data_IF_350024194253
#
_entry.id   IF_350024194253
#
_cell.length_a   1.000
_cell.length_b   1.000
_cell.length_c   1.000
_cell.angle_alpha   90.00
_cell.angle_beta   90.00
_cell.angle_gamma   90.00
#
_symmetry.space_group_name_H-M   'P 1'
#
loop_
_entity.id
_entity.type
_entity.pdbx_description
1 polymer ?
#
# COMPACT_ATOMS: atom_id res chain seq x y z
N UNK A 1 -17.80 10.16 6.16
CA UNK A 1 -17.06 11.05 5.66
C UNK A 1 -16.93 11.44 3.77
N UNK A 2 -16.60 12.91 3.88
CA UNK A 2 -16.14 12.98 2.51
C UNK A 2 -15.14 12.58 2.09
N UNK A 3 -14.94 12.10 0.77
CA UNK A 3 -13.60 11.38 0.05
C UNK A 3 -12.82 12.04 0.25
N UNK A 4 -11.50 12.18 0.06
CA UNK A 4 -10.28 12.47 0.87
C UNK A 4 -9.39 11.83 -0.09
N UNK A 5 -8.63 12.91 -0.85
CA UNK A 5 -7.36 12.59 -1.73
C UNK A 5 -5.94 12.56 -1.32
N UNK A 6 -5.07 11.68 -1.02
CA UNK A 6 -3.96 12.03 -0.24
C UNK A 6 -2.39 11.26 -1.57
N UNK A 7 -1.59 12.30 -1.14
CA UNK A 7 -0.30 12.31 -2.56
C UNK A 7 0.68 11.93 -0.98
N UNK A 8 1.44 11.07 -2.02
CA UNK A 8 3.07 10.80 -1.80
C UNK A 8 4.05 11.54 -1.52
N UNK A 9 4.33 12.02 -0.55
CA UNK A 9 5.39 13.32 -0.26
C UNK A 9 6.69 12.93 0.44
N UNK A 10 7.27 11.44 0.22
CA UNK A 10 8.40 10.99 0.74
C UNK A 10 8.70 11.11 2.07
N UNK A 11 7.56 11.81 2.91
CA UNK A 11 8.11 12.55 4.39
C UNK A 11 8.20 11.09 5.07
N UNK A 12 9.40 11.08 5.75
CA UNK A 12 9.56 9.89 6.81
C UNK A 12 9.55 10.31 7.84
N UNK A 13 8.42 9.59 8.87
CA UNK A 13 8.12 10.04 10.05
C UNK A 13 8.38 8.92 10.80
N UNK A 14 8.94 7.90 10.48
CA UNK A 14 9.93 6.61 11.33
C UNK A 14 11.28 6.32 10.49
N UNK A 15 12.21 6.02 11.06
CA UNK A 15 13.19 5.58 10.24
C UNK A 15 13.90 4.38 11.13
N UNK A 16 14.46 3.32 10.94
CA UNK A 16 15.32 1.90 11.32
C UNK A 16 16.33 1.95 10.30
N UNK A 17 17.42 1.55 10.30
CA UNK A 17 18.43 1.46 9.36
C UNK A 17 19.46 0.05 9.42
N UNK A 18 18.96 0.31 11.16
CA UNK A 18 19.82 -1.24 11.25
C UNK A 18 19.11 -2.25 10.88
N UNK A 19 20.03 -3.37 10.36
CA UNK A 19 19.47 -5.18 10.14
C UNK A 19 19.54 -4.94 11.86
N UNK A 20 17.82 -5.87 12.15
CA UNK A 20 16.99 -6.46 13.09
C UNK A 20 16.90 -8.04 12.73
N UNK A 21 17.35 -9.32 13.55
CA UNK A 21 17.45 -10.07 13.51
C UNK A 21 15.63 -10.84 14.92
N UNK A 22 14.75 -11.17 13.94
CA UNK A 22 13.29 -11.58 14.54
C UNK A 22 13.86 -12.79 15.40
N UNK A 23 14.79 -13.57 15.37
CA UNK A 23 14.73 -15.03 16.03
C UNK A 23 14.95 -16.15 15.72
N UNK A 24 15.58 -17.39 15.94
CA UNK A 24 15.23 -18.31 15.32
C UNK A 24 13.96 -19.37 15.64
N UNK A 25 13.55 -20.24 15.03
CA UNK A 25 12.33 -20.68 15.11
C UNK A 25 10.82 -19.94 14.95
N UNK A 26 9.67 -20.88 15.07
CA UNK A 26 8.62 -20.25 15.27
C UNK A 26 8.03 -19.41 16.36
N UNK A 27 7.60 -18.34 16.27
CA UNK A 27 6.76 -17.56 17.07
C UNK A 27 7.53 -16.19 17.22
N UNK A 28 8.82 -16.27 17.20
CA UNK A 28 9.39 -14.99 17.39
C UNK A 28 9.35 -13.86 16.95
N UNK A 29 9.39 -12.87 17.09
CA UNK A 29 8.97 -11.48 16.78
C UNK A 29 9.80 -10.24 17.43
N UNK A 30 9.75 -8.88 16.34
CA UNK A 30 10.19 -7.82 16.70
C UNK A 30 8.76 -6.94 16.34
N UNK A 31 8.52 -5.91 17.50
CA UNK A 31 7.61 -5.04 17.09
C UNK A 31 8.56 -3.69 16.95
N UNK A 32 7.72 -2.90 16.16
CA UNK A 32 8.07 -0.85 15.81
C UNK A 32 6.67 -0.59 16.53
N UNK A 33 6.35 0.51 16.58
CA UNK A 33 5.59 1.19 17.51
C UNK A 33 5.98 2.89 16.16
N UNK A 34 4.41 3.59 15.36
CA UNK A 34 4.70 4.59 14.63
C UNK A 34 3.59 5.64 14.25
N UNK A 35 3.66 6.85 14.58
CA UNK A 35 2.41 7.67 15.03
C UNK A 35 2.13 7.90 13.58
N UNK A 36 0.91 8.04 12.40
CA UNK A 36 0.74 8.33 11.65
C UNK A 36 -0.19 9.38 11.17
N UNK A 37 0.32 10.48 11.18
CA UNK A 37 -0.63 12.17 11.05
C UNK A 37 -1.67 11.58 9.93
N UNK A 38 -1.27 10.90 8.90
CA UNK A 38 -2.35 10.87 7.78
C UNK A 38 -2.07 9.54 7.20
N UNK A 39 -2.48 8.71 6.67
CA UNK A 39 -2.20 7.31 5.84
C UNK A 39 -1.17 7.63 4.85
N UNK A 40 -0.39 6.50 4.91
CA UNK A 40 0.92 6.33 4.30
C UNK A 40 1.47 4.85 3.95
N UNK A 41 2.86 4.70 3.83
CA UNK A 41 3.63 3.53 3.89
C UNK A 41 4.38 2.93 5.05
N UNK A 42 4.40 1.61 5.04
CA UNK A 42 5.63 0.99 6.00
C UNK A 42 6.20 0.62 5.03
N UNK A 43 7.43 1.00 5.10
CA UNK A 43 8.63 0.33 3.84
C UNK A 43 9.63 -0.29 4.94
N UNK A 44 9.80 -1.45 4.36
CA UNK A 44 11.19 -2.42 5.13
C UNK A 44 11.98 -3.37 3.85
N UNK A 45 12.72 -3.76 4.09
CA UNK A 45 13.63 -4.66 3.52
C UNK A 45 13.43 -6.27 4.60
N UNK A 46 13.03 -7.15 4.43
CA UNK A 46 13.53 -8.40 4.80
C UNK A 46 14.54 -9.81 4.11
N UNK A 47 14.65 -10.65 5.33
CA UNK A 47 15.15 -11.78 4.41
C UNK A 47 14.81 -12.58 5.34
N UNK A 48 14.45 -14.25 4.29
CA UNK A 48 14.11 -15.16 5.62
C UNK A 48 15.29 -16.48 4.79
N UNK A 49 15.52 -17.14 6.33
CA UNK A 49 16.20 -18.35 6.06
C UNK A 49 15.52 -19.31 6.13
N UNK A 50 14.97 -19.91 5.33
CA UNK A 50 13.93 -21.28 5.79
C UNK A 50 14.36 -22.11 4.53
N UNK A 51 14.22 -23.66 5.58
CA UNK A 51 15.11 -24.61 4.94
C UNK A 51 14.50 -25.27 4.23
N UNK A 52 15.10 -25.40 3.12
CA UNK A 52 14.18 -26.51 1.53
C UNK A 52 14.34 -27.85 1.86
N UNK A 53 13.23 -28.40 2.21
CA UNK A 53 13.92 -30.34 2.43
C UNK A 53 14.03 -30.37 0.48
N UNK A 54 14.47 -31.26 0.40
CA UNK A 54 14.47 -32.06 -1.34
C UNK A 54 14.59 -31.23 -2.26
N UNK A 55 14.72 -29.83 -1.95
CA UNK A 55 15.06 -28.38 -3.20
C UNK A 55 13.57 -28.25 -3.10
N UNK A 56 12.45 -28.60 -2.67
CA UNK A 56 11.18 -27.60 -2.18
C UNK A 56 10.81 -26.52 -1.08
N UNK A 57 9.88 -25.58 -1.33
CA UNK A 57 9.74 -24.39 -0.41
C UNK A 57 9.33 -24.38 0.27
N UNK A 58 10.40 -24.49 1.50
CA UNK A 58 9.62 -24.64 3.26
C UNK A 58 8.57 -24.21 3.34
N UNK A 59 8.02 -24.96 4.27
CA UNK A 59 6.86 -23.92 4.66
C UNK A 59 7.12 -23.36 5.83
N UNK A 60 8.40 -22.81 6.33
CA UNK A 60 7.95 -21.20 7.15
C UNK A 60 7.50 -19.76 6.23
N UNK A 61 6.70 -19.58 7.20
CA UNK A 61 5.74 -18.08 6.49
C UNK A 61 6.70 -16.90 7.05
N UNK A 62 7.29 -15.83 6.96
CA UNK A 62 7.28 -14.62 7.67
C UNK A 62 5.86 -13.73 7.28
N UNK A 63 5.55 -13.17 8.13
CA UNK A 63 4.40 -12.61 8.65
C UNK A 63 4.57 -11.01 8.77
N UNK A 64 3.82 -10.53 8.64
CA UNK A 64 3.41 -8.98 9.10
C UNK A 64 2.17 -8.46 9.46
N UNK A 65 2.27 -8.33 10.55
CA UNK A 65 1.09 -7.24 11.43
C UNK A 65 0.78 -5.62 11.45
N UNK A 66 -0.25 -5.11 11.40
CA UNK A 66 -0.39 -3.96 11.69
C UNK A 66 -1.77 -4.29 12.56
N UNK A 67 -1.18 -3.53 13.93
CA UNK A 67 -2.09 -3.65 14.99
C UNK A 67 -2.63 -4.65 15.37
N UNK A 68 -2.05 -6.12 14.95
CA UNK A 68 -2.67 -7.13 15.01
C UNK A 68 -3.25 -8.07 14.17
N UNK A 69 -3.90 -6.83 12.94
CA UNK A 69 -3.99 -7.43 11.83
C UNK A 69 -3.03 -7.88 10.92
N UNK A 70 -2.98 -9.44 10.11
CA UNK A 70 -1.94 -9.98 9.09
C UNK A 70 -2.17 -8.65 7.75
N UNK A 71 -1.27 -8.49 7.45
CA UNK A 71 -1.05 -7.42 6.25
C UNK A 71 -0.50 -8.26 5.06
N UNK A 72 0.76 -8.85 5.59
CA UNK A 72 1.70 -9.54 4.74
C UNK A 72 2.00 -11.02 4.95
N UNK A 73 2.11 -11.34 4.12
CA UNK A 73 3.00 -13.25 4.31
C UNK A 73 3.84 -13.73 3.07
N UNK A 74 5.06 -14.15 3.56
CA UNK A 74 6.09 -14.50 2.33
C UNK A 74 6.35 -15.93 3.10
N UNK A 75 6.44 -17.25 1.86
CA UNK A 75 6.36 -18.35 2.72
C UNK A 75 7.82 -18.79 1.07
N UNK A 76 8.53 -18.79 2.16
CA UNK A 76 9.81 -19.97 2.03
C UNK A 76 11.33 -19.01 1.96
N UNK A 77 12.20 -19.32 1.86
CA UNK A 77 13.70 -18.55 1.94
C UNK A 77 13.52 -17.13 0.53
N UNK A 78 13.79 -16.42 1.13
CA UNK A 78 14.06 -14.99 0.38
C UNK A 78 14.98 -14.00 0.98
N UNK A 79 16.05 -13.80 -0.15
CA UNK A 79 17.45 -12.62 -0.13
C UNK A 79 16.38 -11.52 0.42
N UNK A 80 16.94 -10.46 0.58
CA UNK A 80 16.99 -8.88 1.06
C UNK A 80 15.98 -8.24 -0.17
N UNK A 81 14.32 -8.01 0.22
CA UNK A 81 13.67 -7.82 -1.09
C UNK A 81 12.76 -6.84 0.06
N UNK A 82 12.89 -5.82 -0.59
CA UNK A 82 12.20 -4.45 0.12
C UNK A 82 10.43 -4.76 -0.35
N UNK A 83 9.78 -4.63 0.66
CA UNK A 83 7.90 -4.01 0.63
C UNK A 83 7.65 -3.26 1.06
N UNK A 84 6.29 -2.80 0.65
CA UNK A 84 5.56 -2.01 1.16
C UNK A 84 4.02 -2.19 1.53
N UNK A 85 3.79 -1.55 2.95
CA UNK A 85 2.41 -2.16 2.99
C UNK A 85 1.78 -0.99 4.15
N UNK A 86 0.54 -0.52 2.86
CA UNK A 86 -0.80 0.88 3.21
C UNK A 86 -0.63 0.56 5.02
N UNK A 87 -0.36 1.66 5.44
CA UNK A 87 -0.89 1.99 6.91
C UNK A 87 -2.51 3.29 7.26
N UNK A 88 -3.34 2.77 8.20
CA UNK A 88 -4.06 3.77 8.06
C UNK A 88 -3.69 5.19 9.14
N UNK A 89 -4.12 6.18 9.33
CA UNK A 89 -3.54 7.29 9.86
C UNK A 89 -3.70 6.48 11.43
N UNK A 90 -3.51 6.97 12.62
CA UNK A 90 -3.11 7.01 13.76
C UNK A 90 -2.16 6.00 14.31
N UNK A 91 -1.92 6.12 15.67
CA UNK A 91 -1.05 5.04 16.09
C UNK A 91 -0.68 3.51 16.08
N UNK A 92 0.32 3.05 15.31
CA UNK A 92 0.19 1.88 14.76
C UNK A 92 1.04 0.70 15.38
N UNK A 93 0.87 -0.38 15.63
CA UNK A 93 2.24 -1.04 15.89
C UNK A 93 2.27 -2.10 15.34
N UNK A 94 3.29 -1.84 14.47
CA UNK A 94 4.04 -3.15 13.57
C UNK A 94 5.19 -3.97 13.88
N UNK A 95 4.58 -5.44 13.82
CA UNK A 95 4.81 -6.85 14.27
C UNK A 95 5.51 -7.46 13.08
N UNK A 96 6.70 -7.95 12.98
CA UNK A 96 7.16 -9.04 11.95
C UNK A 96 7.40 -10.47 13.08
N UNK A 97 6.70 -11.43 12.37
CA UNK A 97 6.73 -12.34 13.12
C UNK A 97 7.42 -14.06 11.85
N UNK A 98 7.58 -14.81 12.46
CA UNK A 98 7.91 -15.91 12.18
C UNK A 98 6.64 -16.90 12.48
N UNK A 99 6.50 -17.33 11.21
CA UNK A 99 5.21 -17.81 11.43
C UNK A 99 5.55 -19.42 12.18
N UNK A 100 3.88 -20.43 12.62
CA UNK A 100 4.12 -21.79 13.10
C UNK A 100 5.12 -23.00 12.21
N UNK A 101 5.14 -22.95 11.08
CA UNK A 101 5.64 -23.80 10.34
C UNK A 101 7.21 -23.45 10.25
N UNK A 102 7.65 -22.48 10.93
CA UNK A 102 9.26 -22.41 11.14
C UNK A 102 9.67 -23.02 11.74
N UNK A 103 11.01 -24.29 11.18
CA UNK A 103 12.25 -25.40 11.58
C UNK A 103 12.61 -24.26 12.88
N UNK A 104 13.04 -25.10 13.73
CA UNK A 104 14.03 -24.71 14.75
C UNK A 104 14.98 -23.99 14.21
N UNK A 105 15.69 -23.99 13.59
CA UNK A 105 16.96 -23.39 12.59
C UNK A 105 16.22 -21.97 11.33
N UNK A 106 15.13 -22.29 11.43
CA UNK A 106 14.48 -21.07 10.47
C UNK A 106 14.55 -19.36 11.55
N UNK A 107 14.86 -19.11 10.38
CA UNK A 107 15.22 -17.36 11.15
C UNK A 107 14.95 -16.51 9.42
N UNK A 108 14.77 -15.31 10.19
CA UNK A 108 14.19 -14.13 9.43
C UNK A 108 14.88 -12.73 10.00
N UNK A 109 15.10 -12.05 9.11
CA UNK A 109 15.75 -10.24 9.35
C UNK A 109 14.84 -9.34 8.74
N UNK A 110 15.02 -8.22 9.29
CA UNK A 110 14.64 -7.25 9.00
C UNK A 110 15.46 -5.97 8.86
N UNK A 111 15.45 -4.78 7.91
CA UNK A 111 16.47 -3.72 7.90
C UNK A 111 15.61 -2.43 7.02
N UNK A 112 16.23 -1.49 7.21
CA UNK A 112 15.64 -0.03 6.62
C UNK A 112 13.91 0.19 6.45
N UNK A 113 13.74 -0.37 7.83
CA UNK A 113 12.50 -0.15 8.16
C UNK A 113 12.19 1.44 8.22
N UNK A 114 11.51 1.47 7.33
CA UNK A 114 10.59 3.12 7.31
C UNK A 114 9.49 3.63 7.60
N UNK A 115 8.78 4.73 7.78
CA UNK A 115 7.67 4.66 7.82
C UNK A 115 7.27 6.50 7.17
N UNK A 116 6.69 6.30 5.87
CA UNK A 116 6.47 7.55 5.37
C UNK A 116 4.83 8.13 5.14
N UNK A 117 4.46 9.12 5.78
CA UNK A 117 3.02 10.11 5.74
C UNK A 117 2.70 10.40 4.52
N UNK A 118 1.30 10.31 3.99
CA UNK A 118 1.40 11.31 2.58
C UNK A 118 0.70 12.01 2.69
N UNK A 119 1.24 13.11 1.58
CA UNK A 119 0.12 14.76 2.35
C UNK A 119 -1.01 14.68 1.76
N UNK A 120 -2.03 15.39 3.02
CA UNK A 120 -3.47 15.52 2.21
C UNK A 120 -3.40 16.80 1.41
N UNK A 121 -4.02 16.41 0.36
CA UNK A 121 -4.72 17.75 -0.71
C UNK A 121 -5.49 18.21 -0.29
N UNK A 122 -5.51 18.85 1.14
CA UNK A 122 -6.22 19.97 1.40
C UNK A 122 -7.02 20.76 0.35
N UNK A 123 -6.17 21.73 -0.94
CA UNK A 123 -6.28 22.12 -1.89
C UNK A 123 -7.69 21.69 -3.03
N UNK A 124 -8.29 20.70 -2.58
CA UNK A 124 -9.11 20.10 -3.40
C UNK A 124 -10.26 20.45 -2.52
N UNK A 125 -11.60 21.22 -2.82
CA UNK A 125 -13.03 22.12 -2.37
C UNK A 125 -13.73 20.55 -2.30
N UNK A 126 -13.80 19.79 -3.37
CA UNK A 126 -14.39 18.45 -3.51
C UNK A 126 -14.21 17.21 -4.06
N UNK A 127 -14.23 16.16 -3.92
CA UNK A 127 -14.70 15.28 -4.54
C UNK A 127 -15.86 14.48 -4.68
N UNK A 128 -16.48 14.38 -5.91
CA UNK A 128 -17.64 13.65 -6.38
C UNK A 128 -17.68 12.68 -7.75
N UNK A 129 -19.34 12.11 -7.90
CA UNK A 129 -19.22 11.60 -9.09
C UNK A 129 -18.23 10.40 -9.25
N UNK A 130 -18.00 9.35 -7.96
CA UNK A 130 -16.86 8.47 -7.81
C UNK A 130 -17.78 6.95 -7.89
N UNK A 131 -17.06 6.08 -9.03
CA UNK A 131 -17.72 4.76 -9.47
C UNK A 131 -16.94 3.85 -8.06
N UNK A 132 -18.01 3.51 -7.40
CA UNK A 132 -17.01 2.35 -6.38
C UNK A 132 -16.74 1.00 -7.68
N UNK A 133 -15.62 0.83 -7.21
CA UNK A 133 -14.96 -0.32 -7.67
C UNK A 133 -15.78 -1.41 -7.69
N UNK A 134 -15.78 -2.09 -8.87
CA UNK A 134 -16.74 -3.50 -9.26
C UNK A 134 -16.02 -4.08 -8.54
N UNK A 135 -17.04 -5.24 -7.68
CA UNK A 135 -16.33 -5.90 -6.53
C UNK A 135 -15.80 -7.35 -8.03
N UNK A 136 -14.74 -7.82 -7.70
CA UNK A 136 -14.32 -8.81 -8.31
C UNK A 136 -15.19 -10.21 -7.75
N UNK A 137 -15.84 -10.95 -8.94
CA UNK A 137 -16.53 -12.25 -8.70
C UNK A 137 -15.36 -12.74 -8.81
N UNK A 138 -15.29 -13.42 -7.51
CA UNK A 138 -14.16 -14.34 -6.95
C UNK A 138 -13.00 -13.88 -6.83
N UNK A 139 -12.13 -13.52 -5.49
CA UNK A 139 -11.36 -13.21 -4.83
C UNK A 139 -10.62 -15.26 -5.17
N UNK A 140 -10.48 -15.84 -5.94
CA UNK A 140 -9.24 -16.63 -5.33
C UNK A 140 -7.97 -16.08 -4.99
N UNK A 141 -7.78 -16.42 -3.54
CA UNK A 141 -6.24 -15.68 -3.24
C UNK A 141 -5.23 -17.22 -3.81
N UNK A 142 -4.94 -17.04 -4.84
CA UNK A 142 -3.57 -18.17 -5.12
C UNK A 142 -2.44 -18.11 -3.92
N UNK A 143 -1.87 -18.93 -3.48
CA UNK A 143 -0.53 -19.13 -3.04
C UNK A 143 0.54 -18.68 -3.85
N UNK A 144 1.06 -16.55 -3.84
CA UNK A 144 2.15 -16.65 -4.81
C UNK A 144 3.62 -17.19 -4.85
N UNK A 145 3.46 -18.07 -5.68
CA UNK A 145 5.24 -18.57 -5.50
C UNK A 145 6.19 -16.86 -6.29
N UNK A 146 7.10 -16.52 -6.21
CA UNK A 146 7.24 -15.36 -6.21
C UNK A 146 8.33 -15.40 -7.82
N UNK A 147 8.09 -14.16 -8.08
CA UNK A 147 9.10 -13.46 -9.36
C UNK A 147 8.83 -12.52 -9.75
N UNK A 148 9.41 -11.24 -9.57
CA UNK A 148 9.25 -9.80 -10.33
C UNK A 148 8.11 -9.07 -9.89
N UNK A 149 8.29 -8.06 -9.45
CA UNK A 149 7.35 -6.86 -9.92
C UNK A 149 6.91 -7.03 -11.48
N UNK A 150 6.16 -7.73 -11.94
CA UNK A 150 6.26 -7.76 -13.63
C UNK A 150 5.16 -7.11 -13.57
N UNK A 151 4.98 -5.55 -14.26
CA UNK A 151 3.58 -4.93 -14.89
C UNK A 151 3.07 -5.42 -15.89
N UNK A 152 2.29 -6.77 -15.29
CA UNK A 152 1.57 -7.70 -16.02
C UNK A 152 0.11 -7.02 -16.31
N UNK A 153 -0.11 -6.36 -17.35
CA UNK A 153 -1.78 -5.99 -17.73
C UNK A 153 -2.78 -7.52 -16.72
N UNK A 154 -3.73 -6.43 -15.85
CA UNK A 154 -4.97 -6.81 -15.84
C UNK A 154 -5.73 -6.46 -16.76
N UNK A 155 -7.38 -7.11 -16.94
CA UNK A 155 -7.84 -6.48 -18.12
C UNK A 155 -8.90 -5.23 -17.41
N UNK A 156 -9.88 -4.84 -18.07
CA UNK A 156 -10.10 -3.44 -18.20
C UNK A 156 -10.50 -2.87 -17.11
N UNK A 157 -11.32 -3.16 -16.13
CA UNK A 157 -12.69 -2.93 -15.42
C UNK A 157 -12.36 -3.04 -14.35
N UNK A 158 -11.48 -3.67 -13.25
CA UNK A 158 -11.32 -4.24 -12.05
C UNK A 158 -10.50 -3.52 -10.93
N UNK A 159 -9.43 -2.34 -11.67
CA UNK A 159 -8.60 -1.78 -10.92
C UNK A 159 -8.47 0.09 -11.29
N UNK A 160 -9.63 0.58 -11.44
CA UNK A 160 -10.13 1.83 -11.96
C UNK A 160 -10.87 2.88 -11.13
N UNK A 161 -11.05 3.60 -10.55
CA UNK A 161 -12.15 4.14 -10.00
C UNK A 161 -11.93 5.71 -10.61
N UNK A 162 -12.92 5.77 -11.34
CA UNK A 162 -13.59 7.58 -11.78
C UNK A 162 -13.87 8.09 -10.70
N UNK A 163 -13.49 9.52 -10.60
CA UNK A 163 -14.11 10.73 -9.76
C UNK A 163 -13.32 11.63 -10.50
N UNK A 164 -14.64 12.71 -10.40
CA UNK A 164 -13.93 14.44 -10.39
C UNK A 164 -13.90 14.89 -8.96
N UNK A 165 -12.72 15.89 -9.42
CA UNK A 165 -12.32 16.68 -7.94
C UNK A 165 -12.75 18.27 -9.01
N UNK A 166 -12.99 18.73 -7.56
CA UNK A 166 -13.38 20.81 -8.05
C UNK A 166 -12.44 21.33 -7.35
N UNK A 167 -11.61 22.05 -8.14
CA UNK A 167 -10.62 23.51 -7.42
C UNK A 167 -11.58 24.64 -8.23
N UNK A 168 -11.55 25.71 -6.53
CA UNK A 168 -11.75 26.96 -6.44
C UNK A 168 -10.74 28.15 -7.25
N UNK A 169 -9.54 27.30 -6.46
CA UNK A 169 -8.93 28.90 -7.23
C UNK A 169 -7.33 27.99 -8.31
N UNK A 170 -7.18 28.70 -9.12
CA UNK A 170 -6.11 28.21 -10.33
C UNK A 170 -4.94 27.93 -9.54
N UNK A 171 -4.52 28.43 -8.90
CA UNK A 171 -3.18 28.42 -7.91
C UNK A 171 -3.37 26.35 -7.58
N UNK A 172 -4.66 26.53 -7.08
CA UNK A 172 -4.65 25.06 -6.50
C UNK A 172 -4.75 23.61 -7.34
N UNK A 173 -5.56 23.97 -8.61
CA UNK A 173 -5.31 23.44 -9.85
C UNK A 173 -4.03 22.98 -10.51
N UNK A 174 -3.50 24.32 -10.42
CA UNK A 174 -2.02 24.12 -11.34
C UNK A 174 -0.90 22.95 -10.26
N UNK A 175 -1.04 23.51 -8.92
CA UNK A 175 -0.21 22.92 -8.22
C UNK A 175 -0.52 21.03 -8.19
N UNK A 176 -1.83 21.02 -7.92
CA UNK A 176 -2.23 19.44 -8.27
C UNK A 176 -1.64 18.46 -9.40
N UNK A 177 -1.80 19.93 -10.89
CA UNK A 177 -1.61 19.28 -11.86
C UNK A 177 -0.34 19.13 -12.36
N UNK A 178 0.77 19.95 -11.60
CA UNK A 178 2.15 19.94 -11.66
C UNK A 178 2.62 18.08 -11.08
N UNK A 179 1.62 17.98 -9.96
CA UNK A 179 1.43 16.55 -9.10
C UNK A 179 1.11 15.18 -10.01
N UNK A 180 0.50 15.43 -11.09
CA UNK A 180 -0.48 14.57 -11.31
C UNK A 180 0.40 13.06 -11.66
N UNK A 181 1.28 12.50 -12.00
CA UNK A 181 2.11 11.35 -11.82
C UNK A 181 2.76 10.44 -10.75
N UNK A 182 2.34 11.42 -9.54
CA UNK A 182 2.31 11.16 -8.23
C UNK A 182 1.86 9.51 -7.91
N UNK A 183 2.12 9.16 -7.02
CA UNK A 183 1.20 8.17 -6.16
C UNK A 183 -0.15 8.51 -4.94
N UNK A 184 -1.35 8.25 -5.66
CA UNK A 184 -2.43 8.65 -4.40
C UNK A 184 -3.29 7.55 -3.95
N UNK A 185 -3.45 8.00 -2.79
CA UNK A 185 -4.71 7.60 -1.98
C UNK A 185 -5.94 8.03 -2.08
N UNK A 186 -7.10 7.83 -2.93
CA UNK A 186 -8.50 7.92 -2.44
C UNK A 186 -9.19 7.80 -1.21
N UNK A 187 -9.85 8.18 -0.17
CA UNK A 187 -10.27 7.26 1.19
C UNK A 187 -11.79 7.86 0.99
N UNK A 188 -12.82 7.21 1.58
CA UNK A 188 -13.71 7.62 1.76
C UNK A 188 -14.29 6.34 3.05
N UNK A 189 -15.71 6.42 3.21
CA UNK A 189 -16.06 5.16 4.13
C UNK A 189 -16.51 4.37 3.47
N UNK A 190 -16.13 3.72 2.45
CA UNK A 190 -16.49 2.11 2.01
C UNK A 190 -14.91 1.99 1.69
N UNK A 191 -13.59 2.97 1.90
CA UNK A 191 -12.51 1.87 2.04
C UNK A 191 -11.58 3.21 1.53
N UNK A 192 -10.09 2.68 1.02
CA UNK A 192 -9.16 3.56 0.88
C UNK A 192 -8.74 2.77 -0.27
N UNK A 193 -7.94 3.51 -1.62
CA UNK A 193 -7.72 2.96 -2.67
C UNK A 193 -6.90 3.76 -3.07
N UNK A 194 -5.42 2.77 -3.65
CA UNK A 194 -4.11 3.09 -4.39
C UNK A 194 -4.11 3.23 -5.56
N UNK A 195 -3.59 4.04 -5.85
CA UNK A 195 -2.90 4.43 -7.70
C UNK A 195 -2.32 5.04 -7.89
N UNK A 196 -2.39 5.43 -9.76
CA UNK A 196 -1.70 6.75 -9.94
C UNK A 196 -2.98 7.61 -10.86
N UNK A 197 -2.75 8.58 -11.23
CA UNK A 197 -3.82 9.31 -11.82
C UNK A 197 -2.99 9.78 -13.08
N UNK A 198 -3.21 9.34 -14.27
CA UNK A 198 -2.74 9.41 -15.10
C UNK A 198 -3.24 10.96 -16.31
N UNK A 199 -2.17 11.24 -16.64
CA UNK A 199 -2.54 12.98 -17.40
C UNK A 199 -3.80 13.19 -18.31
N UNK A 200 -3.10 11.75 -19.10
CA UNK A 200 -3.69 11.67 -20.30
C UNK A 200 -5.36 11.04 -20.32
N UNK A 201 -5.40 10.99 -18.92
CA UNK A 201 -7.23 10.71 -18.26
C UNK A 201 -7.65 11.56 -17.72
N UNK A 202 -7.28 12.69 -17.57
CA UNK A 202 -7.41 13.55 -16.66
C UNK A 202 -8.61 14.89 -17.97
N UNK A 203 -9.74 14.76 -18.14
CA UNK A 203 -10.35 16.02 -18.54
C UNK A 203 -10.52 17.25 -17.74
N UNK A 204 -10.21 18.56 -18.47
CA UNK A 204 -10.59 19.50 -17.28
C UNK A 204 -11.28 20.51 -17.57
N UNK A 205 -12.66 20.72 -17.12
CA UNK A 205 -13.57 21.67 -17.55
C UNK A 205 -13.52 22.32 -16.49
N UNK A 206 -13.33 24.10 -17.50
CA UNK A 206 -13.97 25.28 -16.29
C UNK A 206 -15.57 25.65 -16.79
N UNK A 207 -16.09 25.51 -15.16
CA UNK A 207 -17.14 26.75 -15.37
C UNK A 207 -17.11 27.60 -14.24
N UNK A 208 -16.98 28.92 -15.03
CA UNK A 208 -16.54 30.04 -14.64
C UNK A 208 -15.49 30.46 -13.78
N UNK A 209 -15.20 30.57 -12.08
CA UNK A 209 -13.89 30.51 -11.73
C UNK A 209 -13.90 29.07 -11.14
N UNK A 210 -14.27 27.83 -11.43
CA UNK A 210 -14.17 26.64 -10.93
C UNK A 210 -13.70 25.48 -12.40
N UNK A 211 -12.68 24.66 -11.55
CA UNK A 211 -12.30 23.88 -12.42
C UNK A 211 -12.76 22.70 -12.25
N UNK A 212 -13.09 21.99 -12.97
CA UNK A 212 -13.52 20.31 -12.65
C UNK A 212 -12.89 19.56 -13.34
N UNK A 213 -12.27 18.55 -12.68
CA UNK A 213 -11.20 17.73 -13.41
C UNK A 213 -11.92 16.24 -13.26
N UNK A 214 -11.79 16.12 -14.29
CA UNK A 214 -12.25 14.40 -14.15
C UNK A 214 -11.71 13.37 -14.39
N UNK A 215 -11.13 12.27 -14.26
CA UNK A 215 -10.12 11.34 -13.43
C UNK A 215 -10.17 10.20 -13.06
N UNK A 216 -9.29 9.25 -13.38
CA UNK A 216 -9.21 7.65 -13.20
C UNK A 216 -8.22 7.46 -12.21
N UNK A 217 -8.28 7.26 -10.92
CA UNK A 217 -6.92 6.53 -10.24
C UNK A 217 -6.96 4.83 -10.36
N UNK A 218 -5.90 4.59 -10.69
CA UNK A 218 -5.29 3.23 -11.42
C UNK A 218 -4.31 2.39 -10.35
N UNK A 219 -5.23 1.21 -10.10
CA UNK A 219 -4.57 0.20 -8.98
C UNK A 219 -3.09 0.04 -9.56
N UNK A 220 -2.03 0.38 -8.82
CA UNK A 220 -0.71 -0.49 -8.96
C UNK A 220 -0.71 -1.71 -9.09
N UNK A 221 -1.23 -2.30 -8.15
CA UNK A 221 -1.40 -3.44 -8.06
C UNK A 221 -2.44 -4.72 -8.40
N UNK A 222 -1.90 -5.64 -8.43
CA UNK A 222 -3.36 -7.08 -8.67
C UNK A 222 -4.19 -6.70 -8.30
N UNK A 223 -5.58 -7.38 -8.90
CA UNK A 223 -6.83 -7.78 -7.88
C UNK A 223 -6.23 -9.20 -6.75
N UNK A 224 -6.39 -8.47 -5.47
CA UNK A 224 -5.88 -10.22 -4.55
C UNK A 224 -5.36 -9.58 -3.47
N UNK A 225 -4.86 -7.71 -3.40
CA UNK A 225 -5.08 -6.80 -2.07
C UNK A 225 -6.02 -5.90 -1.90
N UNK A 226 -7.26 -7.22 -1.46
CA UNK A 226 -8.52 -6.31 -1.28
C UNK A 226 -7.89 -5.98 0.44
N UNK A 227 -7.88 -4.27 0.50
CA UNK A 227 -8.41 -3.90 1.93
C UNK A 227 -9.83 -4.16 1.90
N UNK A 228 -10.17 -5.28 1.97
CA UNK A 228 -11.75 -4.79 3.03
C UNK A 228 -11.13 -4.08 4.21
N UNK A 229 -12.36 -3.43 4.55
CA UNK A 229 -11.91 -2.32 5.77
C UNK A 229 -12.86 -3.43 6.52
N UNK A 230 -12.15 -4.13 7.62
CA UNK A 230 -12.11 -3.80 8.93
C UNK A 230 -11.01 -3.97 9.24
#
# INVERSE_FOLDING_TARGET
MIPKLYRRNQQTIFSQSAEASIGKGPGQSISFDADFPTPGWWIFDFKTDVATPNGEIGPGEFLVEISGVLRYRARGPYTWTRHYIFVDAGHKRITFKNGPQYGADDQSWVRFVSAEAFEYLDCIAAIGNMTPPRPLSEIQAFPTLAGYNRFQRSGPNGCRIDFDMVFTRTVDFNSFMDGLENFYVLRNNQGAWGGVILPQESEVQRKGPLYIVRTALYSVSHPGVGVNGE
#
